data_IF_026722470584
#
_entry.id   IF_026722470584
#
_cell.length_a   1.000
_cell.length_b   1.000
_cell.length_c   1.000
_cell.angle_alpha   90.00
_cell.angle_beta   90.00
_cell.angle_gamma   90.00
#
_symmetry.space_group_name_H-M   'P 1'
#
loop_
_entity.id
_entity.type
_entity.pdbx_description
1 polymer ?
#
# COMPACT_ATOMS: atom_id res chain seq x y z
N UNK A 1 36.51 54.95 -0.92
CA UNK A 1 37.65 54.87 0.50
C UNK A 1 38.49 53.65 0.17
N UNK A 2 39.52 54.06 0.11
CA UNK A 2 41.43 52.95 0.76
C UNK A 2 40.75 52.59 1.84
N UNK A 3 41.31 51.47 1.56
CA UNK A 3 42.29 51.06 2.55
C UNK A 3 42.49 49.39 2.89
N UNK A 4 43.20 48.40 2.16
CA UNK A 4 44.29 47.86 2.38
C UNK A 4 44.01 46.42 3.46
N UNK A 5 44.31 45.13 3.68
CA UNK A 5 45.84 44.77 3.12
C UNK A 5 45.53 43.25 3.22
N UNK A 6 46.23 42.43 2.18
CA UNK A 6 47.79 41.91 2.38
C UNK A 6 47.83 40.37 3.37
N UNK A 7 47.83 40.13 3.23
CA UNK A 7 48.76 39.10 2.41
C UNK A 7 48.84 37.68 3.04
N UNK A 8 49.23 36.58 1.77
CA UNK A 8 49.64 35.89 1.76
C UNK A 8 50.75 35.04 3.00
N UNK A 9 51.23 33.85 2.95
CA UNK A 9 52.37 33.02 2.20
C UNK A 9 52.46 31.71 2.98
N UNK A 10 52.25 30.14 2.27
CA UNK A 10 53.46 29.25 1.97
C UNK A 10 53.79 28.52 2.84
N UNK A 11 54.23 27.44 2.80
CA UNK A 11 55.26 25.78 3.00
C UNK A 11 54.61 24.65 3.82
N UNK A 12 54.53 24.13 2.72
CA UNK A 12 55.90 22.93 2.55
C UNK A 12 56.09 22.05 3.75
N UNK A 13 56.02 20.67 4.23
CA UNK A 13 56.55 20.21 2.87
C UNK A 13 56.34 18.19 3.47
N UNK A 14 56.24 17.55 2.38
CA UNK A 14 56.73 15.84 2.59
C UNK A 14 56.62 14.85 3.48
N UNK A 15 56.03 13.86 3.40
CA UNK A 15 56.71 12.72 3.26
C UNK A 15 56.77 11.63 4.27
N UNK A 16 56.51 10.70 4.74
CA UNK A 16 57.33 9.31 4.64
C UNK A 16 56.32 7.88 4.70
N UNK A 17 56.65 7.44 3.57
CA UNK A 17 55.95 5.96 3.75
C UNK A 17 56.35 4.87 5.03
N UNK A 18 55.86 4.26 5.28
CA UNK A 18 56.25 2.58 5.52
C UNK A 18 54.79 1.78 5.52
N UNK A 19 54.95 1.20 4.48
CA UNK A 19 54.31 -0.09 4.54
C UNK A 19 55.20 -1.33 4.90
N UNK A 20 54.35 -1.98 6.67
CA UNK A 20 54.96 -2.85 6.91
C UNK A 20 53.79 -4.47 6.50
N UNK A 21 53.51 -5.09 6.19
CA UNK A 21 52.93 -6.19 5.54
C UNK A 21 53.45 -7.26 6.80
N UNK A 22 52.90 -8.08 7.88
CA UNK A 22 53.09 -9.22 7.99
C UNK A 22 51.66 -10.06 8.25
N UNK A 23 51.84 -11.79 7.65
CA UNK A 23 50.70 -12.60 7.69
C UNK A 23 50.89 -13.24 9.08
N UNK A 24 50.16 -14.18 9.06
CA UNK A 24 50.03 -15.44 9.78
C UNK A 24 49.57 -15.56 11.12
N UNK A 25 48.60 -16.30 12.23
CA UNK A 25 47.89 -16.76 11.99
C UNK A 25 46.80 -17.29 12.77
N UNK A 26 45.76 -17.78 12.62
CA UNK A 26 45.03 -18.41 14.01
C UNK A 26 44.10 -18.14 15.47
N UNK A 27 42.53 -18.09 15.02
CA UNK A 27 41.98 -18.79 16.29
C UNK A 27 40.95 -17.81 17.04
N UNK A 28 39.49 -18.14 16.37
CA UNK A 28 38.23 -18.32 17.12
C UNK A 28 38.16 -17.69 19.01
N UNK A 29 36.92 -16.45 18.45
CA UNK A 29 36.00 -16.51 19.27
C UNK A 29 34.71 -16.24 18.79
N UNK A 30 33.51 -17.01 18.65
CA UNK A 30 32.42 -16.53 18.33
C UNK A 30 31.90 -15.39 19.35
N UNK A 31 30.84 -14.34 18.65
CA UNK A 31 29.56 -13.82 19.36
C UNK A 31 28.85 -13.58 18.47
N UNK A 32 27.58 -14.21 18.47
CA UNK A 32 26.47 -14.24 17.41
C UNK A 32 25.67 -12.68 17.33
N UNK A 33 25.16 -11.83 16.66
CA UNK A 33 24.06 -11.26 16.58
C UNK A 33 23.54 -11.57 14.90
N UNK A 34 23.14 -12.72 15.01
CA UNK A 34 22.38 -13.67 13.61
C UNK A 34 21.02 -13.12 14.74
N UNK A 35 19.78 -12.25 14.35
CA UNK A 35 18.88 -12.26 14.83
C UNK A 35 17.83 -10.90 15.09
N UNK A 36 18.32 -9.96 13.95
CA UNK A 36 17.56 -8.73 13.68
C UNK A 36 16.62 -8.76 12.94
N UNK A 37 16.32 -9.28 12.16
CA UNK A 37 15.61 -9.09 10.72
C UNK A 37 14.09 -10.20 11.03
N UNK A 38 14.18 -11.22 11.47
CA UNK A 38 13.19 -12.34 11.19
C UNK A 38 11.64 -11.86 11.97
N UNK A 39 12.07 -11.11 13.20
CA UNK A 39 10.81 -10.65 13.96
C UNK A 39 10.77 -9.17 13.55
N UNK A 40 11.02 -8.09 13.00
CA UNK A 40 10.40 -7.10 12.24
C UNK A 40 9.63 -7.07 10.48
N UNK A 41 9.37 -8.25 10.19
CA UNK A 41 8.87 -8.68 9.15
C UNK A 41 7.38 -9.14 9.23
N UNK A 42 6.58 -8.80 9.91
CA UNK A 42 5.20 -8.86 9.18
C UNK A 42 5.35 -7.88 8.03
N UNK A 43 5.71 -8.78 6.65
CA UNK A 43 5.89 -8.04 5.54
C UNK A 43 4.50 -6.88 5.23
N UNK A 44 5.06 -5.49 4.94
CA UNK A 44 3.64 -4.66 4.91
C UNK A 44 2.67 -5.49 4.43
N UNK A 45 2.54 -6.12 3.40
CA UNK A 45 1.80 -6.78 2.34
C UNK A 45 0.97 -7.83 3.45
N UNK A 46 1.58 -8.55 4.34
CA UNK A 46 0.82 -9.53 4.92
C UNK A 46 0.04 -8.32 6.80
N UNK A 47 0.61 -7.96 6.70
CA UNK A 47 -0.42 -6.35 7.71
C UNK A 47 -1.65 -5.74 6.76
N UNK A 48 -1.33 -6.15 5.37
CA UNK A 48 -2.43 -5.18 4.80
C UNK A 48 -3.77 -5.82 4.32
N UNK A 49 -3.12 -7.87 4.31
CA UNK A 49 -4.30 -8.41 3.76
C UNK A 49 -4.69 -8.89 5.07
N UNK A 50 -3.97 -8.51 6.50
CA UNK A 50 -4.83 -9.08 7.52
C UNK A 50 -5.75 -7.39 8.07
N UNK A 51 -5.32 -6.61 7.97
CA UNK A 51 -6.53 -5.86 8.14
C UNK A 51 -7.23 -5.74 7.38
N UNK A 52 -7.47 -5.88 6.06
CA UNK A 52 -8.74 -6.20 5.43
C UNK A 52 -9.78 -7.72 5.97
N UNK A 53 -8.86 -8.73 6.09
CA UNK A 53 -9.72 -9.90 6.78
C UNK A 53 -10.24 -9.37 7.93
N UNK A 54 -9.83 -8.57 8.72
CA UNK A 54 -10.17 -8.32 9.83
C UNK A 54 -11.33 -7.51 9.77
N UNK A 55 -11.17 -6.42 8.44
CA UNK A 55 -12.01 -5.21 8.19
C UNK A 55 -13.73 -5.92 7.92
N UNK A 56 -13.12 -7.53 6.90
CA UNK A 56 -14.26 -8.07 5.96
C UNK A 56 -15.39 -8.67 7.67
N UNK A 57 -14.80 -9.43 7.99
CA UNK A 57 -14.93 -9.91 9.33
C UNK A 57 -15.47 -9.06 10.27
N UNK A 58 -15.72 -7.63 10.57
CA UNK A 58 -16.02 -6.75 11.61
C UNK A 58 -17.54 -5.98 10.68
N UNK A 59 -17.12 -5.44 9.64
CA UNK A 59 -18.39 -4.97 8.46
C UNK A 59 -19.32 -5.87 8.73
N UNK A 60 -19.36 -7.81 8.41
CA UNK A 60 -20.28 -8.50 8.06
C UNK A 60 -20.43 -8.78 9.76
N UNK A 61 -20.14 -8.93 10.80
CA UNK A 61 -20.40 -8.77 11.87
C UNK A 61 -21.37 -7.58 12.44
N UNK A 62 -20.85 -6.59 12.23
CA UNK A 62 -21.48 -5.56 12.63
C UNK A 62 -22.58 -5.01 11.91
N UNK A 63 -22.73 -5.53 10.69
CA UNK A 63 -23.95 -5.02 9.62
C UNK A 63 -24.28 -6.51 9.45
N UNK A 64 -25.01 -7.25 10.27
CA UNK A 64 -25.53 -8.46 9.77
C UNK A 64 -26.49 -8.64 10.25
N UNK A 65 -27.05 -7.41 11.13
CA UNK A 65 -28.65 -7.22 11.24
C UNK A 65 -29.61 -6.44 10.02
N UNK A 66 -28.62 -5.61 9.03
CA UNK A 66 -29.31 -4.73 8.26
C UNK A 66 -29.05 -5.84 6.98
N UNK A 67 -28.31 -6.41 6.72
CA UNK A 67 -28.16 -7.28 5.69
C UNK A 67 -29.06 -8.47 5.73
N UNK A 68 -29.68 -8.84 6.36
CA UNK A 68 -30.53 -9.92 6.95
C UNK A 68 -32.32 -8.90 6.79
N UNK A 69 -32.14 -7.78 6.67
CA UNK A 69 -32.81 -7.38 6.52
C UNK A 69 -34.05 -7.08 5.45
N UNK A 70 -34.39 -5.58 5.66
CA UNK A 70 -35.08 -5.02 4.37
C UNK A 70 -34.29 -4.97 2.87
N UNK A 71 -34.67 -4.50 2.35
CA UNK A 71 -33.93 -4.17 0.87
C UNK A 71 -33.40 -2.92 1.20
N UNK A 72 -34.39 -2.12 1.87
CA UNK A 72 -33.35 -0.67 2.48
C UNK A 72 -32.50 -0.77 3.38
N UNK A 73 -32.31 -1.79 3.83
CA UNK A 73 -31.89 -1.52 5.16
C UNK A 73 -30.10 -2.30 4.36
N UNK A 74 -30.44 -3.34 3.44
CA UNK A 74 -29.24 -3.78 3.23
C UNK A 74 -28.38 -3.16 2.62
N UNK A 75 -29.05 -1.85 1.32
CA UNK A 75 -28.58 -0.98 0.64
C UNK A 75 -27.94 -0.26 1.81
N UNK A 76 -28.50 0.09 2.85
CA UNK A 76 -27.66 0.74 4.14
C UNK A 76 -26.09 0.41 4.27
N UNK A 77 -26.66 -1.03 4.46
CA UNK A 77 -25.43 -1.65 4.88
C UNK A 77 -24.67 -2.23 3.78
N UNK A 78 -24.65 -2.39 2.92
CA UNK A 78 -23.80 -2.33 1.42
C UNK A 78 -23.07 -0.81 1.30
N UNK A 79 -23.63 -0.06 1.26
CA UNK A 79 -23.71 1.65 1.42
C UNK A 79 -22.34 1.39 2.21
N UNK A 80 -22.63 1.48 3.35
CA UNK A 80 -21.30 1.37 4.68
C UNK A 80 -20.46 0.52 4.50
N UNK A 81 -20.21 -0.55 3.80
CA UNK A 81 -19.29 -1.52 3.38
C UNK A 81 -18.30 -1.02 2.31
N UNK A 82 -19.35 -0.46 1.70
CA UNK A 82 -18.69 0.59 0.12
C UNK A 82 -17.79 1.25 0.40
N UNK A 83 -17.88 2.08 1.27
CA UNK A 83 -17.48 3.04 1.53
C UNK A 83 -15.88 2.64 2.67
N UNK A 84 -16.03 1.90 3.49
CA UNK A 84 -15.30 1.62 4.51
C UNK A 84 -13.85 0.54 3.54
N UNK A 85 -14.31 -0.18 2.37
CA UNK A 85 -13.37 -0.94 1.01
C UNK A 85 -12.64 0.09 0.23
N UNK A 86 -13.78 0.98 0.01
CA UNK A 86 -12.92 2.67 -0.55
C UNK A 86 -11.87 3.06 0.07
N UNK A 87 -12.20 3.12 1.88
CA UNK A 87 -10.92 3.90 2.27
C UNK A 87 -9.93 3.05 2.57
N UNK A 88 -10.41 1.86 2.74
CA UNK A 88 -8.87 1.03 2.38
C UNK A 88 -8.11 0.98 0.99
N UNK A 89 -9.28 0.76 0.16
CA UNK A 89 -8.13 1.35 -0.95
C UNK A 89 -7.46 2.12 -1.39
N UNK A 90 -7.99 3.51 -1.05
CA UNK A 90 -7.08 4.83 -1.17
C UNK A 90 -6.02 5.02 -0.17
N UNK A 91 -6.01 4.61 1.03
CA UNK A 91 -4.70 4.16 1.83
C UNK A 91 -4.16 2.88 1.38
N UNK A 92 -4.56 2.01 0.65
CA UNK A 92 -3.61 1.11 -0.26
C UNK A 92 -2.62 1.46 -1.22
N UNK A 93 -3.67 2.29 -2.52
CA UNK A 93 -2.77 3.05 -3.62
C UNK A 93 -2.36 3.90 -2.95
N UNK A 94 -2.33 4.88 -2.12
CA UNK A 94 -1.44 5.61 -1.12
C UNK A 94 0.07 5.45 -0.74
N UNK A 95 0.07 4.23 -0.33
CA UNK A 95 1.01 3.44 0.27
C UNK A 95 2.01 3.02 -0.88
N UNK A 96 1.20 2.41 -1.56
CA UNK A 96 1.95 1.76 -3.06
C UNK A 96 2.63 2.82 -3.95
N UNK A 97 2.05 3.53 -4.14
CA UNK A 97 2.44 5.10 -5.13
C UNK A 97 3.76 5.28 -4.45
N UNK A 98 3.86 5.51 -3.22
CA UNK A 98 4.70 6.60 -2.73
C UNK A 98 6.37 5.70 -2.70
N UNK A 99 5.87 4.64 -2.68
CA UNK A 99 7.53 3.67 -3.26
C UNK A 99 7.32 2.99 -4.77
N UNK A 100 6.73 3.53 -5.22
CA UNK A 100 6.93 3.21 -6.95
C UNK A 100 7.78 4.13 -7.62
N UNK A 101 8.68 3.55 -8.54
CA UNK A 101 9.67 4.36 -9.59
C UNK A 101 8.09 5.50 -10.24
N UNK A 102 8.37 6.79 -10.78
CA UNK A 102 7.87 7.65 -11.81
C UNK A 102 6.87 6.50 -12.82
N UNK A 103 7.54 5.86 -13.12
CA UNK A 103 7.47 4.89 -14.40
C UNK A 103 5.85 4.01 -14.56
N UNK A 104 6.26 3.33 -12.84
CA UNK A 104 5.65 2.21 -12.45
C UNK A 104 4.69 3.29 -11.97
N UNK A 105 4.37 4.60 -11.57
CA UNK A 105 2.98 5.35 -11.04
C UNK A 105 2.30 5.64 -11.84
N UNK A 106 2.98 6.00 -13.13
CA UNK A 106 2.39 6.29 -14.39
C UNK A 106 1.78 5.24 -14.80
N UNK A 107 1.92 3.78 -14.70
CA UNK A 107 0.73 3.35 -15.03
C UNK A 107 -0.08 2.74 -14.33
N UNK A 108 0.41 2.59 -12.80
CA UNK A 108 -0.96 2.34 -11.88
C UNK A 108 -1.79 3.37 -12.06
N UNK A 109 -1.71 4.65 -12.23
CA UNK A 109 -2.17 5.59 -12.39
C UNK A 109 -3.37 5.54 -13.56
N UNK A 110 -2.99 5.05 -14.59
CA UNK A 110 -3.71 4.18 -15.82
C UNK A 110 -4.57 3.57 -15.49
N UNK A 111 -4.05 2.24 -14.97
CA UNK A 111 -4.54 1.15 -14.35
C UNK A 111 -5.78 1.43 -13.24
N UNK A 112 -5.74 2.28 -12.31
CA UNK A 112 -6.82 2.41 -11.72
C UNK A 112 -8.04 3.71 -12.25
N UNK A 113 -7.59 4.19 -12.98
CA UNK A 113 -8.27 5.52 -14.01
C UNK A 113 -9.34 4.44 -14.98
N UNK A 114 -8.58 3.23 -15.71
CA UNK A 114 -9.45 2.01 -16.50
C UNK A 114 -10.27 1.25 -15.50
N UNK A 115 -9.72 0.98 -14.68
CA UNK A 115 -10.58 -0.14 -13.59
C UNK A 115 -11.64 0.54 -12.67
N UNK A 116 -11.63 1.94 -12.21
CA UNK A 116 -13.10 2.60 -11.71
C UNK A 116 -13.94 2.93 -13.05
N UNK A 117 -13.72 2.52 -14.37
CA UNK A 117 -14.55 2.82 -15.23
C UNK A 117 -15.29 1.55 -15.64
N UNK A 118 -14.57 0.54 -15.77
CA UNK A 118 -15.09 -1.08 -15.82
C UNK A 118 -15.89 -1.07 -14.66
N UNK A 119 -15.35 -0.95 -13.34
CA UNK A 119 -15.64 -1.45 -12.03
C UNK A 119 -17.71 -0.56 -11.80
N UNK A 120 -17.77 0.81 -12.34
CA UNK A 120 -18.39 1.25 -12.53
C UNK A 120 -19.74 1.07 -13.49
N UNK A 121 -19.06 0.47 -14.97
CA UNK A 121 -20.05 0.19 -15.66
C UNK A 121 -20.21 -1.46 -15.45
N UNK A 122 -19.58 -2.30 -14.73
CA UNK A 122 -19.94 -3.41 -14.07
C UNK A 122 -21.09 -3.39 -13.23
N UNK A 123 -20.97 -1.88 -12.29
CA UNK A 123 -21.84 -2.23 -11.65
C UNK A 123 -23.46 -1.55 -12.14
N UNK A 124 -23.39 -0.92 -13.11
CA UNK A 124 -24.51 -0.11 -14.05
C UNK A 124 -25.42 -1.45 -14.28
N UNK A 125 -24.12 -2.56 -15.02
CA UNK A 125 -24.59 -3.91 -15.72
C UNK A 125 -26.03 -4.92 -15.12
N UNK A 126 -25.11 -4.61 -13.47
CA UNK A 126 -25.68 -5.37 -12.50
C UNK A 126 -27.15 -4.57 -11.92
N UNK A 127 -26.87 -3.57 -12.04
CA UNK A 127 -28.37 -2.93 -11.70
C UNK A 127 -29.37 -3.25 -12.80
N UNK A 128 -28.96 -2.65 -14.11
CA UNK A 128 -29.54 -3.09 -15.30
C UNK A 128 -30.46 -4.82 -15.24
N UNK A 129 -29.81 -5.42 -14.73
CA UNK A 129 -30.46 -6.76 -15.24
C UNK A 129 -31.81 -7.23 -14.24
N UNK A 130 -31.58 -6.10 -12.90
CA UNK A 130 -33.12 -6.07 -11.93
C UNK A 130 -33.71 -4.96 -12.42
N UNK A 131 -33.83 -4.12 -13.49
CA UNK A 131 -34.23 -2.88 -13.38
C UNK A 131 -36.13 -2.96 -13.34
N UNK A 132 -35.93 -1.40 -12.33
CA UNK A 132 -37.38 -0.92 -12.09
C UNK A 132 -37.85 -1.61 -10.58
N UNK A 133 -37.24 -2.46 -9.49
CA UNK A 133 -37.59 -2.92 -8.40
C UNK A 133 -36.41 -2.72 -7.56
N UNK A 134 -36.77 -2.82 -6.55
CA UNK A 134 -36.32 -2.26 -4.93
C UNK A 134 -34.90 -3.07 -5.14
N UNK A 135 -34.67 -4.18 -5.53
CA UNK A 135 -33.56 -4.24 -6.22
C UNK A 135 -32.00 -3.73 -7.09
N UNK A 136 -32.84 -3.18 -7.78
CA UNK A 136 -31.94 -2.40 -8.71
C UNK A 136 -30.96 -1.62 -8.01
N UNK A 137 -31.20 -0.71 -7.25
CA UNK A 137 -30.11 -0.27 -6.62
C UNK A 137 -29.49 -1.04 -5.66
N UNK A 138 -29.74 -2.00 -4.84
CA UNK A 138 -28.83 -2.75 -4.23
C UNK A 138 -28.27 -3.40 -5.34
N UNK A 139 -28.31 -4.10 -6.44
CA UNK A 139 -27.64 -4.67 -6.82
C UNK A 139 -26.19 -4.05 -7.18
N UNK A 140 -26.58 -2.99 -7.97
CA UNK A 140 -25.30 -1.99 -8.10
C UNK A 140 -24.64 -1.60 -6.88
N UNK A 141 -24.83 -1.23 -5.84
CA UNK A 141 -23.94 -1.21 -4.36
C UNK A 141 -23.39 -2.21 -3.95
N UNK A 142 -23.82 -3.83 -4.10
CA UNK A 142 -22.85 -4.79 -4.09
C UNK A 142 -22.25 -5.32 -4.93
N UNK A 143 -22.46 -4.57 -6.32
CA UNK A 143 -20.96 -4.74 -7.51
C UNK A 143 -20.18 -4.04 -7.03
N UNK A 144 -20.36 -2.76 -6.86
CA UNK A 144 -19.41 -1.93 -6.54
C UNK A 144 -18.37 -2.26 -4.85
N UNK A 145 -19.22 -3.00 -4.04
CA UNK A 145 -18.59 -3.29 -2.77
C UNK A 145 -17.51 -4.81 -3.28
N UNK A 146 -18.32 -5.22 -3.85
CA UNK A 146 -17.17 -6.76 -4.58
C UNK A 146 -16.29 -6.12 -5.25
N UNK A 147 -16.35 -5.33 -6.34
CA UNK A 147 -14.58 -5.02 -7.04
C UNK A 147 -14.32 -4.21 -6.29
N UNK A 148 -14.54 -3.46 -5.46
CA UNK A 148 -13.71 -2.55 -4.60
C UNK A 148 -12.95 -3.22 -3.63
N UNK A 149 -13.29 -4.13 -2.89
CA UNK A 149 -12.55 -5.16 -1.96
C UNK A 149 -11.70 -6.01 -3.07
N UNK A 150 -12.59 -6.29 -4.01
CA UNK A 150 -11.27 -7.28 -5.33
C UNK A 150 -10.09 -6.31 -5.33
N UNK A 151 -10.44 -5.32 -5.43
CA UNK A 151 -9.18 -4.56 -6.25
C UNK A 151 -8.02 -3.91 -5.42
N UNK A 152 -8.70 -4.13 -3.98
CA UNK A 152 -7.41 -3.89 -2.55
C UNK A 152 -6.49 -5.09 -2.71
N UNK A 153 -7.60 -6.23 -2.85
CA UNK A 153 -6.50 -7.03 -2.71
C UNK A 153 -5.70 -7.36 -3.83
N UNK A 154 -5.81 -7.61 -4.67
CA UNK A 154 -5.29 -7.07 -6.39
C UNK A 154 -3.77 -6.17 -6.17
N UNK A 155 -4.30 -5.00 -5.30
CA UNK A 155 -3.26 -3.60 -5.43
C UNK A 155 -1.82 -4.41 -3.97
N UNK A 156 -2.40 -4.80 -3.16
CA UNK A 156 -1.84 -5.45 -2.20
C UNK A 156 -1.03 -6.77 -2.88
N UNK A 157 -1.19 -7.52 -3.29
CA UNK A 157 -1.15 -8.53 -3.83
C UNK A 157 0.37 -8.41 -4.62
N UNK A 158 -0.07 -7.26 -5.60
CA UNK A 158 0.41 -7.42 -7.04
C UNK A 158 1.89 -6.25 -6.73
N UNK A 159 1.50 -5.20 -6.13
CA UNK A 159 2.64 -4.07 -5.59
C UNK A 159 3.24 -3.76 -4.23
N UNK A 160 2.60 -4.48 -3.27
CA UNK A 160 3.51 -4.74 -2.08
C UNK A 160 4.52 -5.61 -1.60
N UNK A 161 5.61 -5.98 -1.02
CA UNK A 161 6.69 -6.31 -1.10
C UNK A 161 6.53 -6.72 0.25
#
# INVERSE_FOLDING_TARGET
MNKDKEIVTEKENEIINNENTFKDDESIIEDETKGKDEDKIISNKQKYLDEMDILDENLNMKLKGKLEGTNLEMIEAESEMYEAWDEILNKVYSEIINKLSQEEKDKLILEENNWIKERDKKADAAAKEVEGGSMEPLAKITSLVVSTKERCYELVNNYMK
#
